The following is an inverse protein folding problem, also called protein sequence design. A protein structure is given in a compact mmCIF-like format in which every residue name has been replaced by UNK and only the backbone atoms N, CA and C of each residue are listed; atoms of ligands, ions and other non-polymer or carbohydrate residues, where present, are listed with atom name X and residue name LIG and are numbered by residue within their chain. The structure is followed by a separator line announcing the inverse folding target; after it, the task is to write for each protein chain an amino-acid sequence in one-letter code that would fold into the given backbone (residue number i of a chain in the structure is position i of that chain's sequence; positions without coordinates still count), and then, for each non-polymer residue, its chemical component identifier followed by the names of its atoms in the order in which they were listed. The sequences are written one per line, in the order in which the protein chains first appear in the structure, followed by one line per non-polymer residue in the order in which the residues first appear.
data_IF_596206796199
#
_entry.id   IF_596206796199
#
_cell.length_a   1.000
_cell.length_b   1.000
_cell.length_c   1.000
_cell.angle_alpha   90.00
_cell.angle_beta   90.00
_cell.angle_gamma   90.00
#
_symmetry.space_group_name_H-M   'P 1'
#
loop_
_entity.id
_entity.type
_entity.pdbx_description
1 polymer ?
#
# COMPACT_ATOMS: atom_id res chain seq x y z
N UNK A 1 -43.36 -47.19 2.96
CA UNK A 1 -43.53 -45.19 3.29
C UNK A 1 -41.71 -44.82 2.83
N UNK A 2 -41.75 -44.44 2.28
CA UNK A 2 -40.48 -44.25 1.39
C UNK A 2 -41.02 -42.23 1.07
N UNK A 3 -39.91 -41.54 0.96
CA UNK A 3 -39.35 -39.94 1.20
C UNK A 3 -39.90 -39.23 2.64
N UNK A 4 -38.93 -38.69 3.11
CA UNK A 4 -38.54 -37.59 3.55
C UNK A 4 -37.36 -37.33 4.34
N UNK A 5 -36.11 -37.59 3.24
CA UNK A 5 -34.72 -37.01 4.34
C UNK A 5 -34.16 -36.08 2.73
N UNK A 6 -34.79 -34.86 2.36
CA UNK A 6 -34.16 -34.14 1.27
C UNK A 6 -33.98 -33.35 1.20
N UNK A 7 -34.75 -32.15 2.32
CA UNK A 7 -34.65 -31.08 2.29
C UNK A 7 -33.86 -30.02 3.30
N UNK A 8 -32.80 -30.55 3.76
CA UNK A 8 -31.86 -29.76 4.76
C UNK A 8 -30.56 -29.21 3.83
N UNK A 9 -30.27 -29.36 2.92
CA UNK A 9 -28.86 -29.22 2.08
C UNK A 9 -29.21 -27.52 1.53
N UNK A 10 -30.19 -27.01 1.46
CA UNK A 10 -30.39 -25.76 0.42
C UNK A 10 -29.97 -25.02 1.42
N UNK A 11 -30.40 -24.50 3.10
CA UNK A 11 -30.12 -23.23 3.67
C UNK A 11 -28.74 -23.41 3.96
N UNK A 12 -27.72 -23.83 3.82
CA UNK A 12 -26.57 -24.29 4.44
C UNK A 12 -25.56 -22.85 2.99
N UNK A 13 -26.18 -22.43 2.20
CA UNK A 13 -25.33 -21.79 0.86
C UNK A 13 -25.91 -20.28 0.71
N UNK A 14 -27.10 -20.01 1.58
CA UNK A 14 -27.29 -18.82 1.70
C UNK A 14 -26.69 -18.04 3.02
N UNK A 15 -25.30 -18.59 3.97
CA UNK A 15 -25.12 -17.80 4.81
C UNK A 15 -23.68 -17.17 4.84
N UNK A 16 -23.11 -17.87 3.75
CA UNK A 16 -22.03 -16.80 3.19
C UNK A 16 -21.34 -15.96 2.25
N UNK A 17 -22.79 -14.70 1.84
CA UNK A 17 -22.22 -14.04 1.46
C UNK A 17 -21.52 -12.74 2.23
N UNK A 18 -20.51 -12.55 2.59
CA UNK A 18 -19.66 -11.48 2.44
C UNK A 18 -20.13 -10.64 2.39
N UNK A 19 -20.99 -9.48 2.74
CA UNK A 19 -21.82 -8.38 2.58
C UNK A 19 -20.19 -7.62 1.92
N UNK A 20 -20.23 -7.56 0.73
CA UNK A 20 -18.84 -6.60 0.40
C UNK A 20 -19.71 -5.39 0.65
N UNK A 21 -18.92 -5.04 1.71
CA UNK A 21 -18.94 -3.87 2.22
C UNK A 21 -18.50 -2.28 1.53
N UNK A 22 -19.11 -1.23 0.51
CA UNK A 22 -18.70 -0.83 -0.32
C UNK A 22 -17.99 0.53 0.78
N UNK A 23 -16.97 0.27 0.89
CA UNK A 23 -16.33 1.09 1.63
C UNK A 23 -15.93 2.24 0.70
N UNK A 24 -16.67 3.54 1.27
CA UNK A 24 -16.36 4.81 0.39
C UNK A 24 -15.07 5.18 0.37
N UNK A 25 -14.30 5.40 -0.95
CA UNK A 25 -13.50 5.76 -0.98
C UNK A 25 -13.03 7.06 -1.77
N UNK A 26 -14.17 7.85 -1.59
CA UNK A 26 -13.95 9.05 -2.19
C UNK A 26 -12.64 10.31 -1.33
N UNK A 27 -12.62 10.32 -0.79
CA UNK A 27 -11.50 10.48 -0.01
C UNK A 27 -9.71 10.32 -0.02
N UNK A 28 -9.73 9.16 -0.78
CA UNK A 28 -8.54 8.06 -0.72
C UNK A 28 -8.26 8.37 -2.27
N UNK A 29 -6.40 8.49 -2.06
CA UNK A 29 -6.04 7.65 -3.73
C UNK A 29 -5.49 6.36 -3.26
N UNK A 30 -6.35 5.30 -4.34
CA UNK A 30 -6.90 4.22 -4.02
C UNK A 30 -5.23 3.37 -4.76
N UNK A 31 -4.66 2.75 -4.39
CA UNK A 31 -3.46 2.35 -4.80
C UNK A 31 -3.52 0.76 -4.89
N UNK A 32 -3.98 -0.32 -5.86
CA UNK A 32 -3.68 -1.86 -6.74
C UNK A 32 -2.54 -2.08 -7.21
N UNK A 33 -1.53 -1.55 -7.63
CA UNK A 33 -0.37 -2.05 -8.60
C UNK A 33 0.47 -1.63 -7.51
N UNK A 34 1.78 -2.26 -7.87
CA UNK A 34 2.91 -2.68 -7.46
C UNK A 34 3.76 -1.44 -7.70
N UNK A 35 3.78 -0.55 -6.72
CA UNK A 35 5.10 1.06 -7.36
C UNK A 35 5.31 1.45 -5.50
N UNK A 36 6.00 2.66 -5.85
CA UNK A 36 6.49 3.40 -4.48
C UNK A 36 5.89 4.96 -4.41
N UNK A 37 5.24 5.34 -3.56
CA UNK A 37 4.56 6.66 -3.02
C UNK A 37 5.60 7.89 -2.65
N UNK A 38 5.93 9.06 -3.18
CA UNK A 38 6.60 10.23 -2.83
C UNK A 38 5.32 10.89 -2.89
N UNK A 39 5.86 12.15 -2.05
CA UNK A 39 4.85 13.64 -1.95
C UNK A 39 5.42 14.39 -3.44
N UNK A 40 3.90 14.93 -3.96
CA UNK A 40 4.06 15.61 -5.24
C UNK A 40 5.01 16.52 -4.82
N UNK A 41 5.15 17.62 -4.03
CA UNK A 41 5.21 18.78 -2.83
C UNK A 41 6.28 18.68 -2.28
N UNK A 42 7.67 17.91 -1.97
CA UNK A 42 8.29 17.68 -1.22
C UNK A 42 8.87 18.90 -0.28
N UNK A 43 8.61 19.37 0.68
CA UNK A 43 9.70 20.57 1.31
C UNK A 43 11.49 19.99 0.82
N UNK A 44 11.57 21.56 -0.31
CA UNK A 44 13.02 20.97 -0.79
C UNK A 44 14.27 21.45 0.26
N UNK A 45 14.93 19.86 0.65
CA UNK A 45 15.73 19.67 1.48
C UNK A 45 17.12 20.09 0.83
N UNK A 46 18.27 20.04 1.83
CA UNK A 46 19.60 19.65 2.23
C UNK A 46 19.84 18.64 0.87
N UNK A 47 21.14 18.64 -0.17
CA UNK A 47 21.99 18.08 -0.61
C UNK A 47 21.02 16.14 -0.32
N UNK A 48 21.63 16.12 0.92
CA UNK A 48 21.47 14.61 1.51
C UNK A 48 20.49 13.70 1.54
N UNK A 49 19.48 14.73 1.90
CA UNK A 49 18.04 13.90 2.29
C UNK A 49 17.69 13.40 0.69
N UNK A 50 17.88 14.13 -0.68
CA UNK A 50 17.49 14.06 -1.89
C UNK A 50 18.64 13.27 -2.18
N UNK A 51 19.47 13.14 -2.63
CA UNK A 51 20.57 11.70 -2.36
C UNK A 51 20.05 10.33 -1.80
N UNK A 52 19.59 10.38 -0.75
CA UNK A 52 19.21 9.56 -0.10
C UNK A 52 18.34 9.00 -0.36
N UNK A 53 17.23 9.57 -0.90
CA UNK A 53 16.10 9.22 -1.54
C UNK A 53 16.46 8.70 -2.94
N UNK A 54 17.19 9.51 -3.51
CA UNK A 54 17.30 8.91 -4.91
C UNK A 54 17.87 7.88 -5.31
N UNK A 55 18.80 7.56 -4.12
CA UNK A 55 19.40 6.23 -4.05
C UNK A 55 18.26 5.08 -3.73
N UNK A 56 17.33 5.37 -3.10
CA UNK A 56 16.15 4.38 -3.08
C UNK A 56 15.09 4.70 -3.85
N UNK A 57 15.12 5.16 -4.40
CA UNK A 57 13.92 5.44 -5.94
C UNK A 57 14.82 4.46 -7.27
N UNK A 58 16.04 5.38 -7.28
CA UNK A 58 16.76 4.28 -8.33
C UNK A 58 16.83 2.93 -8.01
N UNK A 59 16.71 2.24 -6.71
CA UNK A 59 16.56 1.13 -6.20
C UNK A 59 15.20 0.41 -6.85
N UNK A 60 14.51 0.83 -6.32
CA UNK A 60 12.77 0.37 -7.14
C UNK A 60 12.66 0.54 -8.10
N UNK A 61 13.14 1.17 -9.03
CA UNK A 61 13.02 1.25 -10.66
C UNK A 61 13.52 0.15 -10.93
N UNK A 62 14.85 -0.06 -10.47
CA UNK A 62 15.82 -1.22 -11.05
C UNK A 62 14.91 -2.72 -10.47
N UNK A 63 13.94 -2.53 -9.38
CA UNK A 63 12.92 -3.88 -9.23
C UNK A 63 11.68 -4.03 -9.83
N UNK A 64 11.48 -2.50 -10.71
CA UNK A 64 9.82 -2.73 -11.23
C UNK A 64 9.19 -2.19 -9.90
N UNK A 65 9.30 -1.46 -9.71
CA UNK A 65 8.43 -0.43 -9.29
C UNK A 65 8.48 0.71 -9.39
N UNK A 66 7.15 1.57 -9.81
CA UNK A 66 6.75 2.62 -10.36
C UNK A 66 6.45 3.60 -9.47
N UNK A 67 6.96 4.95 -10.20
CA UNK A 67 6.43 5.77 -8.68
C UNK A 67 5.12 6.33 -8.78
N UNK A 68 4.62 6.81 -7.99
CA UNK A 68 3.18 7.50 -7.71
C UNK A 68 3.53 8.19 -7.03
N UNK A 69 3.17 9.90 -7.59
CA UNK A 69 2.94 11.07 -6.46
C UNK A 69 1.72 11.55 -5.80
N UNK A 70 1.56 11.53 -4.75
CA UNK A 70 0.05 11.50 -3.98
C UNK A 70 -0.15 12.86 -4.12
N UNK A 71 -1.39 13.05 -4.70
CA UNK A 71 -1.99 14.42 -4.13
C UNK A 71 -3.01 14.77 -3.16
N UNK A 72 -3.32 13.97 -2.60
CA UNK A 72 -4.14 14.12 -1.40
C UNK A 72 -3.25 13.31 -0.38
N UNK A 73 -4.27 14.28 0.80
CA UNK A 73 -3.34 13.37 2.33
C UNK A 73 -3.60 12.42 3.20
N UNK A 74 -4.29 11.31 1.94
CA UNK A 74 -4.65 9.96 2.32
C UNK A 74 -4.93 8.66 1.22
N UNK A 75 -4.37 7.80 1.64
CA UNK A 75 -4.01 6.83 0.62
C UNK A 75 -5.08 5.42 1.20
N UNK A 76 -5.03 4.69 0.12
CA UNK A 76 -6.23 3.28 0.60
C UNK A 76 -4.56 2.27 -0.55
N UNK A 77 -4.35 1.63 0.11
CA UNK A 77 -3.89 0.17 -0.57
C UNK A 77 -4.40 -0.79 -0.11
N UNK A 78 -4.99 -1.32 -1.95
CA UNK A 78 -5.87 -2.46 -1.72
C UNK A 78 -4.46 -3.73 -2.19
N UNK A 79 -4.75 -4.68 -1.15
CA UNK A 79 -4.27 -5.76 -1.19
C UNK A 79 -4.82 -7.19 -2.32
N UNK A 80 -4.23 -8.26 -2.61
CA UNK A 80 -4.61 -9.23 -3.62
C UNK A 80 -5.85 -10.08 -3.35
N UNK A 81 -5.73 -10.31 -1.43
CA UNK A 81 -6.55 -10.72 -0.75
C UNK A 81 -8.11 -9.74 -0.25
N UNK A 82 -8.00 -8.91 -0.87
CA UNK A 82 -8.88 -8.07 -0.73
C UNK A 82 -8.67 -6.87 0.47
N UNK A 83 -8.40 -7.12 1.16
CA UNK A 83 -7.80 -6.48 2.49
C UNK A 83 -7.20 -5.19 2.20
N UNK A 84 -7.73 -3.69 3.36
CA UNK A 84 -7.56 -2.61 2.33
C UNK A 84 -6.91 -2.14 3.72
N UNK A 85 -5.77 -1.31 3.46
CA UNK A 85 -5.20 -0.22 4.31
C UNK A 85 -4.73 0.91 4.07
N UNK A 86 -5.37 1.51 5.00
CA UNK A 86 -5.59 3.58 5.03
C UNK A 86 -4.46 3.75 5.21
N UNK A 87 -3.84 4.87 4.81
CA UNK A 87 -2.83 5.38 5.44
C UNK A 87 -3.18 7.31 5.11
N UNK A 88 -3.04 7.48 6.46
CA UNK A 88 -3.29 9.18 6.47
C UNK A 88 -1.61 9.69 6.57
N UNK A 89 -1.61 10.26 5.32
CA UNK A 89 0.23 11.25 5.90
C UNK A 89 -0.25 12.78 6.19
N UNK A 90 0.20 12.72 7.43
CA UNK A 90 0.33 14.79 7.77
C UNK A 90 0.98 14.87 6.76
N UNK A 91 0.78 16.76 6.97
CA UNK A 91 1.86 17.35 6.30
C UNK A 91 3.15 17.30 7.01
N UNK A 92 4.28 17.41 6.17
CA UNK A 92 5.58 17.25 6.64
C UNK A 92 6.26 18.16 7.61
N UNK A 93 6.88 17.78 8.73
CA UNK A 93 7.14 18.69 9.95
C UNK A 93 8.53 19.33 9.48
N UNK A 94 9.17 18.21 8.63
CA UNK A 94 10.70 18.66 7.97
C UNK A 94 11.01 17.80 6.63
N UNK A 95 12.44 18.16 6.15
CA UNK A 95 12.48 17.34 5.21
C UNK A 95 12.89 16.08 5.09
N UNK A 96 12.66 15.28 6.29
CA UNK A 96 12.95 13.90 6.39
C UNK A 96 11.35 13.09 6.07
N UNK A 97 11.04 13.85 6.75
CA UNK A 97 9.22 13.30 6.73
C UNK A 97 8.48 13.53 5.30
N UNK A 98 9.22 14.94 4.54
CA UNK A 98 8.71 15.28 3.61
C UNK A 98 9.35 14.24 2.05
N UNK A 99 10.30 14.00 2.77
CA UNK A 99 11.23 12.46 1.69
C UNK A 99 10.80 11.14 2.44
N UNK A 100 9.27 10.94 2.67
CA UNK A 100 9.26 9.56 3.19
C UNK A 100 8.66 8.94 1.54
N UNK A 101 9.11 7.26 1.92
CA UNK A 101 8.40 7.01 0.58
C UNK A 101 7.96 5.56 1.12
N UNK A 102 6.97 5.22 0.50
CA UNK A 102 5.97 4.50 0.95
C UNK A 102 6.44 2.94 -0.06
N UNK A 103 6.40 1.51 0.16
CA UNK A 103 6.55 1.03 -1.55
C UNK A 103 5.61 -0.03 -0.80
N UNK A 104 4.64 -0.18 -1.98
CA UNK A 104 3.52 -1.15 -1.72
C UNK A 104 3.60 -2.25 -3.30
N UNK A 105 3.49 -3.22 -2.81
CA UNK A 105 3.34 -4.31 -3.47
C UNK A 105 2.11 -5.39 -3.08
N UNK A 106 1.20 -6.06 -3.83
CA UNK A 106 -0.34 -5.98 -3.79
C UNK A 106 -0.57 -7.50 -2.85
N UNK A 107 0.66 -8.01 -3.06
CA UNK A 107 0.99 -9.49 -2.09
C UNK A 107 1.27 -9.12 -0.46
N UNK A 108 1.87 -8.21 -0.20
CA UNK A 108 2.43 -7.82 0.87
C UNK A 108 1.50 -6.36 1.64
N UNK A 109 2.32 -6.08 3.01
CA UNK A 109 2.01 -5.22 3.48
C UNK A 109 2.72 -3.78 3.19
N UNK A 110 1.96 -2.88 2.95
CA UNK A 110 2.63 -1.40 2.58
C UNK A 110 3.75 -1.51 3.37
N UNK A 111 5.03 -0.79 3.19
CA UNK A 111 6.29 -0.89 3.90
C UNK A 111 6.88 0.68 3.83
N UNK A 112 6.93 0.95 4.76
CA UNK A 112 7.35 2.91 5.12
C UNK A 112 8.60 2.77 5.19
N UNK A 113 9.74 3.30 4.54
CA UNK A 113 11.08 3.29 4.11
C UNK A 113 11.91 4.70 4.62
N UNK A 114 12.76 4.13 5.89
CA UNK A 114 13.51 4.94 6.72
C UNK A 114 14.66 5.66 5.85
N UNK A 115 14.50 6.37 5.21
CA UNK A 115 15.47 6.99 4.39
C UNK A 115 17.15 7.09 5.03
N UNK A 116 17.35 6.76 6.34
CA UNK A 116 18.24 6.71 7.26
C UNK A 116 18.79 5.43 6.62
N UNK A 117 18.33 4.30 6.55
CA UNK A 117 18.67 3.01 6.62
C UNK A 117 19.21 2.72 5.45
N UNK A 118 18.71 3.38 4.16
CA UNK A 118 19.12 2.98 2.58
C UNK A 118 18.25 1.98 2.13
N UNK A 119 18.94 1.37 0.96
CA UNK A 119 18.18 0.55 0.44
C UNK A 119 17.80 -1.11 1.10
N UNK A 120 18.14 -0.79 2.95
CA UNK A 120 18.37 -2.33 3.11
C UNK A 120 17.50 -3.01 3.58
N UNK A 121 16.35 -1.91 3.89
CA UNK A 121 14.90 -2.36 3.94
C UNK A 121 14.10 -2.16 3.45
N UNK A 122 14.62 -1.94 2.00
CA UNK A 122 13.92 -2.24 0.67
C UNK A 122 14.13 -3.78 0.14
N UNK A 123 15.45 -4.08 0.45
CA UNK A 123 16.17 -5.28 -0.03
C UNK A 123 15.28 -6.45 0.36
N UNK A 124 15.02 -6.03 1.78
CA UNK A 124 14.65 -7.08 2.56
C UNK A 124 13.15 -6.89 2.08
N UNK A 125 12.58 -6.49 2.34
CA UNK A 125 10.78 -6.04 1.58
C UNK A 125 10.63 -6.59 0.39
N UNK A 126 11.38 -6.69 -0.76
CA UNK A 126 11.24 -7.47 -1.79
C UNK A 126 12.04 -8.89 -1.86
N UNK A 127 12.98 -9.04 -1.46
CA UNK A 127 13.39 -10.44 -0.48
C UNK A 127 12.06 -11.17 -0.40
N UNK A 128 11.16 -11.04 0.45
CA UNK A 128 10.54 -11.17 1.69
C UNK A 128 11.04 -12.44 2.77
N UNK A 129 12.24 -11.63 3.02
CA UNK A 129 13.08 -12.29 4.23
C UNK A 129 13.06 -11.00 5.00
#
# INVERSE_FOLDING_TARGET
MRYNILTLALLAAAACNPVREKTDTTNYDVIKEKCFVLREHPIRADSTVNARRDSIVSFLEANNYTARYIRKDSLMFRRENGLQVEIVLPAPADAWESGTIIVFDPQKNPLFVNLHKGTSQVKQYISGK
#
